data_IF_717623209784
#
_entry.id   IF_717623209784
#
_cell.length_a   1.000
_cell.length_b   1.000
_cell.length_c   1.000
_cell.angle_alpha   90.00
_cell.angle_beta   90.00
_cell.angle_gamma   90.00
#
_symmetry.space_group_name_H-M   'P 1'
#
loop_
_entity.id
_entity.type
_entity.pdbx_description
1 polymer ?
#
# COMPACT_ATOMS: atom_id res chain seq x y z
N UNK A 1 -11.56 81.29 -38.41
CA UNK A 1 -11.83 79.91 -38.39
C UNK A 1 -10.87 78.58 -38.25
N UNK A 2 -9.80 78.96 -38.00
CA UNK A 2 -8.60 77.78 -38.08
C UNK A 2 -8.38 77.34 -36.81
N UNK A 3 -8.84 77.24 -35.72
CA UNK A 3 -8.06 76.63 -34.84
C UNK A 3 -9.13 75.58 -34.14
N UNK A 4 -9.47 74.73 -34.67
CA UNK A 4 -10.46 73.68 -34.11
C UNK A 4 -10.20 72.07 -35.39
N UNK A 5 -9.47 72.17 -36.10
CA UNK A 5 -9.03 71.21 -36.79
C UNK A 5 -7.96 70.50 -36.81
N UNK A 6 -6.83 70.97 -35.30
CA UNK A 6 -5.19 70.22 -35.25
C UNK A 6 -5.90 69.19 -34.39
N UNK A 7 -7.31 69.32 -33.06
CA UNK A 7 -7.08 68.52 -32.14
C UNK A 7 -7.69 66.92 -32.33
N UNK A 8 -8.54 67.03 -33.43
CA UNK A 8 -8.56 65.95 -34.22
C UNK A 8 -8.68 64.34 -34.91
N UNK A 9 -7.17 64.95 -35.59
CA UNK A 9 -6.42 64.09 -36.16
C UNK A 9 -5.25 63.48 -34.96
N UNK A 10 -4.62 63.54 -34.13
CA UNK A 10 -3.57 63.42 -33.23
C UNK A 10 -4.02 62.39 -32.17
N UNK A 11 -5.10 61.96 -32.27
CA UNK A 11 -5.65 60.63 -31.58
C UNK A 11 -6.06 59.85 -32.41
N UNK A 12 -5.92 59.35 -33.13
CA UNK A 12 -6.47 58.46 -34.52
C UNK A 12 -4.61 57.13 -34.96
N UNK A 13 -3.44 57.94 -34.13
CA UNK A 13 -2.74 57.06 -34.28
C UNK A 13 -1.97 56.57 -32.42
N UNK A 14 -2.91 55.95 -32.19
CA UNK A 14 -2.99 54.39 -31.04
C UNK A 14 -2.24 53.86 -32.02
N UNK A 15 -1.17 53.48 -31.60
CA UNK A 15 -0.92 51.94 -32.48
C UNK A 15 -2.50 51.16 -31.64
N UNK A 16 -2.96 50.05 -32.87
CA UNK A 16 -4.03 48.96 -32.42
C UNK A 16 -3.18 48.18 -31.88
N UNK A 17 -2.90 48.13 -30.53
CA UNK A 17 -2.41 47.11 -29.21
C UNK A 17 -3.15 45.94 -29.73
N UNK A 18 -2.09 45.47 -31.13
CA UNK A 18 -2.86 44.02 -31.68
C UNK A 18 -3.14 43.35 -29.77
N UNK A 19 -4.15 42.94 -29.79
CA UNK A 19 -5.11 42.80 -29.05
C UNK A 19 -4.30 41.11 -27.87
N UNK A 20 -3.69 42.04 -27.06
CA UNK A 20 -2.25 40.39 -26.34
C UNK A 20 -3.38 39.78 -25.80
N UNK A 21 -3.13 38.40 -26.29
CA UNK A 21 -3.78 36.99 -26.04
C UNK A 21 -4.44 37.40 -24.75
N UNK A 22 -5.77 36.66 -24.21
CA UNK A 22 -6.27 36.80 -22.76
C UNK A 22 -7.42 35.69 -22.94
N UNK A 23 -6.79 34.36 -21.77
CA UNK A 23 -7.68 33.77 -21.92
C UNK A 23 -9.57 34.25 -21.15
N UNK A 24 -10.55 32.75 -21.78
CA UNK A 24 -11.77 33.71 -21.26
C UNK A 24 -12.14 33.49 -19.16
N UNK A 25 -12.63 34.16 -19.19
CA UNK A 25 -12.69 34.41 -17.78
C UNK A 25 -13.07 33.26 -17.13
N UNK A 26 -13.54 32.14 -17.59
CA UNK A 26 -14.64 30.97 -17.24
C UNK A 26 -13.09 30.01 -17.13
N UNK A 27 -12.55 30.05 -18.17
CA UNK A 27 -11.23 29.21 -17.95
C UNK A 27 -10.24 29.87 -16.69
N UNK A 28 -10.03 30.80 -16.70
CA UNK A 28 -9.25 31.11 -15.97
C UNK A 28 -9.69 30.77 -14.19
N UNK A 29 -10.88 30.75 -13.98
CA UNK A 29 -11.70 30.62 -13.19
C UNK A 29 -11.80 28.99 -12.42
N UNK A 30 -11.88 28.27 -13.54
CA UNK A 30 -12.30 26.76 -13.46
C UNK A 30 -10.77 26.47 -13.12
N UNK A 31 -9.38 26.81 -13.72
CA UNK A 31 -8.03 26.66 -13.51
C UNK A 31 -8.06 26.89 -11.83
N UNK A 32 -8.64 28.27 -11.69
CA UNK A 32 -8.64 28.71 -9.78
C UNK A 32 -9.11 27.35 -9.00
N UNK A 33 -10.51 27.26 -9.58
CA UNK A 33 -11.10 26.45 -8.30
C UNK A 33 -10.81 25.08 -8.76
N UNK A 34 -9.85 24.63 -9.30
CA UNK A 34 -9.16 22.74 -9.78
C UNK A 34 -8.26 22.95 -8.62
N UNK A 35 -7.93 24.08 -8.00
CA UNK A 35 -6.58 23.80 -6.84
C UNK A 35 -7.21 24.47 -5.07
N UNK A 36 -8.01 23.85 -4.83
CA UNK A 36 -8.32 24.17 -3.73
C UNK A 36 -7.13 24.96 -2.95
N UNK A 37 -6.78 25.66 -2.16
CA UNK A 37 -5.69 26.41 -1.39
C UNK A 37 -4.35 26.68 -1.50
N UNK A 38 -4.41 26.96 -2.98
CA UNK A 38 -3.56 27.27 -3.88
C UNK A 38 -4.08 28.67 -4.24
N UNK A 39 -3.07 29.71 -4.50
CA UNK A 39 -3.11 31.32 -4.49
C UNK A 39 -2.14 31.66 -5.78
N UNK A 40 -3.60 32.32 -7.05
CA UNK A 40 -2.76 32.58 -8.13
C UNK A 40 -1.95 33.42 -7.69
N UNK A 41 -0.63 33.67 -7.94
CA UNK A 41 0.21 34.99 -7.29
C UNK A 41 0.26 35.72 -9.05
N UNK A 42 0.38 35.30 -10.21
CA UNK A 42 0.51 35.52 -10.95
C UNK A 42 -0.53 35.16 -12.34
N UNK A 43 -0.60 36.49 -12.89
CA UNK A 43 -1.97 35.85 -14.64
C UNK A 43 -1.48 37.23 -15.23
N UNK A 44 -0.69 36.87 -16.46
CA UNK A 44 -0.52 37.60 -17.60
C UNK A 44 0.25 37.37 -18.54
N UNK A 45 -0.08 37.94 -19.57
CA UNK A 45 0.22 38.00 -21.08
C UNK A 45 2.35 37.23 -21.03
N UNK A 46 2.42 36.73 -21.27
CA UNK A 46 3.72 36.27 -22.31
C UNK A 46 4.36 36.59 -23.30
N UNK A 47 5.16 37.27 -23.85
CA UNK A 47 5.85 37.54 -24.81
C UNK A 47 6.34 36.11 -25.26
N UNK A 48 6.29 35.30 -26.25
CA UNK A 48 7.61 34.63 -26.90
C UNK A 48 8.12 35.02 -27.92
N UNK A 49 9.51 34.57 -28.14
CA UNK A 49 10.27 34.76 -29.16
C UNK A 49 9.89 35.52 -30.51
N UNK A 50 10.58 36.76 -31.45
CA UNK A 50 9.69 36.97 -32.20
C UNK A 50 9.59 36.54 -33.68
N UNK A 51 10.47 34.81 -33.81
CA UNK A 51 10.71 34.01 -35.15
C UNK A 51 9.25 32.95 -34.56
N UNK A 52 8.57 33.21 -33.68
CA UNK A 52 7.23 32.27 -33.63
C UNK A 52 6.08 32.68 -34.38
N UNK A 53 5.10 32.00 -34.46
CA UNK A 53 3.89 32.07 -35.43
C UNK A 53 3.07 32.68 -34.40
N UNK A 54 3.07 32.53 -32.88
CA UNK A 54 2.39 33.27 -32.27
C UNK A 54 3.34 33.84 -31.11
N UNK A 55 2.55 35.41 -31.28
CA UNK A 55 3.44 36.31 -30.51
C UNK A 55 3.75 36.45 -28.55
N UNK A 56 1.82 35.59 -28.08
CA UNK A 56 1.86 35.55 -26.69
C UNK A 56 1.34 34.30 -26.35
N UNK A 57 1.75 33.60 -25.14
CA UNK A 57 0.76 32.94 -24.71
C UNK A 57 0.43 33.94 -23.00
N UNK A 58 -0.01 32.98 -22.40
CA UNK A 58 -0.79 33.30 -21.33
C UNK A 58 -0.33 32.69 -20.00
N UNK A 59 0.58 33.49 -19.26
CA UNK A 59 1.19 32.95 -17.93
C UNK A 59 0.20 33.27 -17.00
N UNK A 60 -0.26 31.63 -15.86
CA UNK A 60 -0.37 31.30 -14.52
C UNK A 60 0.40 30.94 -13.85
N UNK A 61 0.63 31.62 -12.57
CA UNK A 61 1.17 30.79 -11.12
C UNK A 61 0.28 30.64 -10.27
N UNK A 62 -0.13 29.46 -9.68
CA UNK A 62 0.12 29.18 -8.01
C UNK A 62 0.97 28.55 -7.42
N UNK A 63 1.22 29.46 -6.05
CA UNK A 63 1.69 28.61 -4.95
C UNK A 63 0.90 28.61 -3.49
N UNK A 64 1.50 27.42 -3.19
CA UNK A 64 0.79 27.30 -2.01
C UNK A 64 2.40 27.17 -1.03
N UNK A 65 1.69 27.41 0.35
CA UNK A 65 2.35 27.06 1.66
C UNK A 65 2.36 25.63 1.94
N UNK A 66 3.72 25.11 1.75
CA UNK A 66 3.97 23.71 2.25
C UNK A 66 4.27 23.58 3.63
N UNK A 67 3.52 22.73 4.77
CA UNK A 67 4.27 22.45 6.01
C UNK A 67 5.65 22.60 6.69
N UNK A 68 6.28 23.78 7.39
CA UNK A 68 7.91 23.62 7.08
C UNK A 68 7.81 22.08 8.30
N UNK A 69 8.87 21.73 7.41
CA UNK A 69 9.57 20.71 8.68
C UNK A 69 10.71 20.95 10.02
N UNK A 70 9.60 20.36 10.75
CA UNK A 70 10.87 20.45 11.95
C UNK A 70 12.01 19.91 11.99
N UNK A 71 13.09 19.98 11.18
CA UNK A 71 14.15 19.76 11.24
C UNK A 71 15.35 21.09 11.82
N UNK A 72 15.62 20.35 12.60
CA UNK A 72 15.94 21.58 13.55
C UNK A 72 17.74 22.29 12.78
N UNK A 73 17.73 22.03 11.77
CA UNK A 73 18.93 22.68 11.27
C UNK A 73 19.05 23.50 9.44
N UNK A 74 17.63 23.14 9.36
CA UNK A 74 16.88 23.74 7.83
C UNK A 74 15.48 23.77 7.80
N UNK A 75 14.97 24.67 8.54
CA UNK A 75 13.32 25.45 8.45
C UNK A 75 13.53 26.46 7.10
N UNK A 76 13.34 25.52 6.14
CA UNK A 76 12.91 26.67 4.96
C UNK A 76 11.35 25.62 4.58
N UNK A 77 10.84 27.18 4.59
CA UNK A 77 9.47 27.16 3.78
C UNK A 77 9.35 26.62 2.43
N UNK A 78 8.81 25.40 2.29
CA UNK A 78 9.04 25.29 1.33
C UNK A 78 7.54 25.08 0.28
N UNK A 79 8.01 26.35 -0.46
CA UNK A 79 6.60 26.46 -1.63
C UNK A 79 6.41 25.82 -2.38
N UNK A 80 5.23 25.11 -2.75
CA UNK A 80 4.74 24.72 -4.03
C UNK A 80 4.77 25.49 -4.53
N UNK A 81 4.67 25.32 -6.42
CA UNK A 81 4.62 26.25 -7.28
C UNK A 81 3.97 25.37 -8.49
N UNK A 82 2.89 25.82 -9.37
CA UNK A 82 2.46 25.20 -10.76
C UNK A 82 2.16 26.76 -11.39
N UNK A 83 3.03 26.26 -12.16
CA UNK A 83 3.37 27.13 -14.03
C UNK A 83 2.29 26.50 -15.05
N UNK A 84 1.82 27.39 -15.29
CA UNK A 84 0.47 27.17 -16.69
C UNK A 84 0.49 28.01 -17.79
N UNK A 85 0.82 27.82 -18.69
CA UNK A 85 0.98 28.65 -20.13
C UNK A 85 0.17 28.21 -20.57
N UNK A 86 -0.67 29.01 -21.22
CA UNK A 86 -2.30 28.84 -22.16
C UNK A 86 -1.59 29.68 -23.48
N UNK A 87 -1.43 28.91 -24.74
CA UNK A 87 -1.58 29.07 -26.03
C UNK A 87 -2.52 29.21 -26.72
N UNK A 88 -3.28 30.03 -27.82
CA UNK A 88 -4.64 30.13 -28.38
C UNK A 88 -4.00 28.76 -29.70
N UNK A 89 -5.59 28.18 -29.71
CA UNK A 89 -5.29 27.05 -30.42
C UNK A 89 -5.47 27.65 -32.10
N UNK A 90 -4.39 27.39 -32.76
CA UNK A 90 -4.89 27.87 -34.32
C UNK A 90 -3.99 26.83 -34.88
N UNK A 91 -5.02 26.24 -35.56
CA UNK A 91 -4.49 25.04 -36.37
C UNK A 91 -3.33 25.84 -37.50
N UNK A 92 -3.85 26.60 -37.96
CA UNK A 92 -3.43 27.56 -39.69
C UNK A 92 -1.69 27.51 -39.14
N UNK A 93 -1.74 27.85 -38.18
CA UNK A 93 -0.35 28.67 -37.59
C UNK A 93 0.84 28.32 -36.45
N UNK A 94 0.08 27.37 -35.73
CA UNK A 94 0.30 26.02 -35.04
C UNK A 94 -0.06 24.59 -34.96
N UNK A 95 0.38 23.25 -36.08
CA UNK A 95 -0.02 22.62 -35.74
C UNK A 95 -0.45 21.34 -34.53
N UNK A 96 -1.11 21.08 -34.28
CA UNK A 96 -1.59 19.90 -33.07
C UNK A 96 -0.06 19.19 -32.68
N UNK A 97 0.61 18.57 -33.87
CA UNK A 97 1.23 17.99 -34.06
C UNK A 97 2.80 18.80 -33.54
N UNK A 98 3.18 20.08 -33.51
CA UNK A 98 3.91 21.12 -33.59
C UNK A 98 3.75 21.24 -32.45
N UNK A 99 3.28 21.37 -31.84
CA UNK A 99 2.91 22.06 -29.82
C UNK A 99 3.61 21.86 -29.12
N UNK A 100 3.65 20.14 -28.67
CA UNK A 100 4.84 19.89 -27.72
C UNK A 100 6.03 20.45 -27.55
N UNK A 101 6.51 20.63 -29.50
CA UNK A 101 7.65 21.83 -29.42
C UNK A 101 8.37 23.04 -28.76
N UNK A 102 6.68 24.01 -28.65
CA UNK A 102 6.59 25.07 -27.66
C UNK A 102 7.05 24.93 -26.56
N UNK A 103 7.41 23.87 -25.75
CA UNK A 103 7.44 23.75 -24.56
C UNK A 103 8.85 24.43 -23.76
N UNK A 104 9.77 24.69 -24.68
CA UNK A 104 11.08 25.12 -24.73
C UNK A 104 11.15 26.73 -24.35
N UNK A 105 10.03 27.38 -24.98
CA UNK A 105 9.71 28.70 -25.29
C UNK A 105 9.65 29.34 -23.67
N UNK A 106 9.10 28.65 -23.19
CA UNK A 106 8.41 29.10 -21.60
C UNK A 106 9.60 28.78 -20.44
N UNK A 107 9.23 30.16 -19.56
CA UNK A 107 10.16 29.82 -18.31
C UNK A 107 9.73 29.19 -17.49
N UNK A 108 10.37 28.30 -17.42
CA UNK A 108 9.88 27.47 -16.26
C UNK A 108 10.74 27.54 -14.78
N UNK A 109 10.98 28.57 -14.65
CA UNK A 109 11.87 28.85 -13.00
C UNK A 109 10.95 28.76 -12.30
N UNK A 110 11.04 27.44 -11.43
CA UNK A 110 10.13 27.65 -9.99
C UNK A 110 11.43 27.37 -9.01
N UNK A 111 10.61 27.45 -7.37
CA UNK A 111 11.39 27.43 -6.67
C UNK A 111 11.52 25.92 -6.43
N UNK A 112 12.49 25.77 -5.56
CA UNK A 112 13.53 24.25 -5.11
C UNK A 112 12.11 23.75 -4.66
N UNK A 113 11.76 22.30 -4.93
CA UNK A 113 10.65 21.36 -4.54
C UNK A 113 11.59 20.17 -4.02
N UNK A 114 10.61 19.54 -2.98
CA UNK A 114 11.21 18.01 -2.33
C UNK A 114 10.26 16.93 -3.28
N UNK A 115 9.30 17.12 -4.29
CA UNK A 115 8.79 16.34 -5.08
C UNK A 115 9.13 16.76 -6.86
N UNK A 116 9.22 15.52 -6.99
CA UNK A 116 9.83 15.86 -8.65
C UNK A 116 8.88 16.51 -9.64
N UNK A 117 9.56 17.51 -10.87
CA UNK A 117 8.53 18.82 -11.25
C UNK A 117 8.97 18.12 -12.64
N UNK A 118 8.06 17.66 -13.67
CA UNK A 118 7.93 17.74 -15.05
C UNK A 118 7.14 18.81 -15.84
N UNK A 119 7.77 19.47 -16.90
CA UNK A 119 7.65 20.32 -17.41
C UNK A 119 6.67 19.50 -18.59
N UNK A 120 5.28 19.93 -18.93
CA UNK A 120 4.66 19.12 -19.75
C UNK A 120 3.79 19.51 -20.45
N UNK A 121 3.09 19.03 -22.11
CA UNK A 121 2.30 19.68 -23.01
C UNK A 121 1.25 18.74 -22.24
N UNK A 122 0.34 19.23 -21.78
CA UNK A 122 -1.05 18.51 -21.41
C UNK A 122 -1.61 18.25 -22.96
N UNK A 123 -1.93 18.51 -23.88
CA UNK A 123 -2.60 18.54 -24.85
C UNK A 123 -3.39 20.16 -25.17
N UNK A 124 -4.60 19.87 -25.88
CA UNK A 124 -5.72 20.98 -26.16
C UNK A 124 -7.01 20.81 -25.65
N UNK A 125 -7.88 21.67 -25.25
CA UNK A 125 -8.89 22.10 -24.71
C UNK A 125 -9.19 23.47 -24.75
N UNK A 126 -10.52 23.75 -24.77
CA UNK A 126 -11.06 24.98 -24.54
C UNK A 126 -10.82 26.08 -25.38
N UNK A 127 -10.10 25.78 -26.73
CA UNK A 127 -9.76 26.45 -27.42
C UNK A 127 -8.12 27.14 -27.16
N UNK A 128 -7.51 26.30 -26.28
CA UNK A 128 -5.92 26.69 -25.92
C UNK A 128 -5.13 25.32 -26.15
N UNK A 129 -3.79 25.55 -26.36
CA UNK A 129 -2.69 24.64 -25.99
C UNK A 129 -2.33 24.71 -24.66
N UNK A 130 -2.70 23.48 -23.58
CA UNK A 130 -2.50 23.88 -22.45
C UNK A 130 -0.75 23.12 -22.24
N UNK A 131 0.49 23.61 -21.57
CA UNK A 131 1.60 23.58 -20.94
C UNK A 131 1.68 23.65 -19.51
N UNK A 132 2.24 23.09 -18.57
CA UNK A 132 2.57 22.84 -17.55
C UNK A 132 3.65 22.72 -16.60
N UNK A 133 3.98 23.23 -15.62
CA UNK A 133 5.41 22.67 -14.70
C UNK A 133 4.45 22.26 -13.03
N UNK A 134 4.55 21.49 -13.06
CA UNK A 134 4.34 20.81 -11.49
C UNK A 134 4.59 19.72 -10.91
N UNK A 135 4.65 18.48 -10.35
CA UNK A 135 4.66 17.29 -10.28
C UNK A 135 3.10 16.20 -10.86
N UNK A 136 3.50 15.17 -11.25
CA UNK A 136 2.74 14.34 -12.31
C UNK A 136 1.37 14.05 -11.35
N UNK A 137 1.20 13.98 -10.01
CA UNK A 137 -0.24 14.14 -9.32
C UNK A 137 -1.22 15.16 -9.46
N UNK A 138 -0.70 16.80 -9.76
CA UNK A 138 -0.90 17.60 -10.09
C UNK A 138 -1.51 17.97 -12.01
N UNK A 139 -0.56 17.60 -12.59
CA UNK A 139 -0.44 17.30 -14.04
C UNK A 139 -1.48 16.62 -14.41
N UNK A 140 -1.46 15.64 -13.98
CA UNK A 140 -2.94 14.35 -14.59
C UNK A 140 -4.41 15.10 -13.89
N UNK A 141 -4.26 15.75 -12.56
CA UNK A 141 -5.32 16.56 -12.28
C UNK A 141 -5.98 17.43 -12.83
N UNK A 142 -5.19 18.37 -13.57
CA UNK A 142 -4.88 19.38 -14.33
C UNK A 142 -5.45 18.63 -16.05
N UNK A 143 -5.30 17.64 -16.73
CA UNK A 143 -5.55 16.96 -17.35
C UNK A 143 -7.02 17.24 -17.85
N UNK A 144 -7.39 15.68 -16.15
CA UNK A 144 -8.76 15.33 -16.39
C UNK A 144 -9.59 16.61 -16.42
N UNK A 145 -9.41 17.48 -14.87
CA UNK A 145 -10.08 18.83 -14.92
C UNK A 145 -10.71 19.27 -16.18
N UNK A 146 -9.67 19.74 -16.58
CA UNK A 146 -9.75 20.31 -17.66
C UNK A 146 -10.35 20.02 -19.02
N UNK A 147 -10.58 18.58 -19.05
CA UNK A 147 -10.91 17.79 -20.14
C UNK A 147 -10.29 17.97 -21.03
N UNK A 148 -8.48 18.03 -21.14
CA UNK A 148 -7.99 18.29 -22.07
C UNK A 148 -7.31 16.89 -23.37
N UNK A 149 -7.40 16.91 -24.45
CA UNK A 149 -6.96 15.99 -25.17
C UNK A 149 -5.93 16.01 -25.89
N UNK A 150 -5.58 14.99 -26.12
CA UNK A 150 -3.96 14.66 -27.31
C UNK A 150 -3.45 15.07 -25.85
N UNK A 151 -1.57 15.42 -26.59
CA UNK A 151 -0.72 15.83 -25.27
C UNK A 151 0.20 14.64 -25.52
N UNK A 152 1.07 14.91 -24.50
CA UNK A 152 1.72 13.93 -23.70
C UNK A 152 0.99 12.87 -23.70
N UNK A 153 1.46 11.48 -23.25
CA UNK A 153 1.12 10.16 -23.31
C UNK A 153 1.10 9.96 -21.58
N UNK A 154 -0.26 10.22 -21.05
CA UNK A 154 -0.06 10.06 -19.42
C UNK A 154 -0.08 8.41 -19.24
N UNK A 155 -0.11 7.38 -19.78
CA UNK A 155 0.20 6.13 -18.83
C UNK A 155 1.88 5.93 -18.97
N UNK A 156 2.11 6.23 -20.35
CA UNK A 156 3.80 6.34 -20.63
C UNK A 156 4.30 7.48 -18.93
N UNK A 157 3.92 8.53 -19.30
CA UNK A 157 4.57 9.18 -18.31
C UNK A 157 4.34 8.98 -16.48
N UNK A 158 3.17 8.08 -16.54
CA UNK A 158 2.54 7.27 -15.16
C UNK A 158 3.50 6.33 -14.98
N UNK A 159 3.77 5.84 -15.74
CA UNK A 159 4.76 4.80 -15.91
C UNK A 159 5.97 4.68 -15.73
N UNK A 160 6.61 5.90 -16.13
CA UNK A 160 7.89 6.21 -15.81
C UNK A 160 8.63 7.16 -14.22
N UNK A 161 7.28 7.77 -14.10
CA UNK A 161 6.70 7.84 -11.93
C UNK A 161 7.02 6.63 -11.18
N UNK A 162 6.45 5.83 -11.58
CA UNK A 162 6.78 4.34 -10.98
C UNK A 162 8.29 4.44 -10.32
N UNK A 163 9.02 4.31 -11.22
CA UNK A 163 10.70 4.18 -10.77
C UNK A 163 11.58 5.86 -10.17
N UNK A 164 10.58 6.37 -10.05
CA UNK A 164 10.62 7.98 -9.01
C UNK A 164 11.18 7.53 -7.17
N UNK A 165 11.75 8.06 -6.39
CA UNK A 165 12.62 8.31 -5.36
C UNK A 165 12.03 9.74 -4.82
N UNK A 166 11.03 9.93 -5.04
CA UNK A 166 10.77 11.70 -4.36
C UNK A 166 10.03 11.65 -2.96
N UNK A 167 10.19 12.83 -2.45
CA UNK A 167 9.73 12.83 -1.20
C UNK A 167 8.55 11.71 -0.26
N UNK A 168 8.89 10.80 0.16
CA UNK A 168 7.58 10.24 0.71
C UNK A 168 6.80 9.14 -0.66
N UNK A 169 8.27 8.76 -1.71
CA UNK A 169 7.40 8.03 -3.01
C UNK A 169 6.80 8.93 -3.43
N UNK A 170 5.95 10.04 -3.06
CA UNK A 170 4.87 10.43 -3.92
C UNK A 170 4.53 9.89 -5.28
N UNK A 171 5.79 10.54 -5.92
CA UNK A 171 5.11 10.04 -7.30
C UNK A 171 4.97 8.81 -8.09
N UNK A 172 5.57 7.75 -7.36
CA UNK A 172 4.93 6.78 -7.55
C UNK A 172 3.93 5.77 -6.36
N UNK A 173 3.74 6.66 -5.65
CA UNK A 173 2.44 6.13 -5.24
C UNK A 173 1.09 6.78 -5.92
N UNK A 174 1.34 8.03 -6.50
CA UNK A 174 0.15 8.74 -7.51
C UNK A 174 -0.03 7.63 -8.65
N UNK A 175 1.66 7.12 -9.09
CA UNK A 175 1.47 6.40 -10.41
C UNK A 175 0.76 4.71 -10.24
N UNK A 176 1.06 4.33 -8.78
CA UNK A 176 0.23 3.34 -8.78
C UNK A 176 -1.56 3.15 -8.41
N UNK A 177 -1.86 4.09 -8.00
CA UNK A 177 -3.55 4.63 -8.00
C UNK A 177 -3.45 5.58 -9.52
N UNK A 178 -2.79 5.69 -9.93
CA UNK A 178 -3.27 6.48 -11.40
C UNK A 178 -3.62 4.83 -12.20
N UNK A 179 -3.00 3.92 -12.69
CA UNK A 179 -3.14 2.14 -13.24
C UNK A 179 -4.53 2.16 -12.31
N UNK A 180 -5.08 2.32 -11.57
CA UNK A 180 -6.11 1.43 -10.88
C UNK A 180 -7.18 1.62 -12.24
N UNK A 181 -7.86 0.04 -12.40
CA UNK A 181 -8.73 -0.13 -13.10
C UNK A 181 -8.74 0.06 -14.28
N UNK A 182 -7.39 0.33 -14.64
CA UNK A 182 -7.04 0.84 -16.25
C UNK A 182 -6.56 -0.98 -17.25
N UNK A 183 -6.99 -1.62 -16.38
CA UNK A 183 -6.97 -3.25 -17.14
C UNK A 183 -5.74 -3.23 -18.14
N UNK A 184 -6.29 -3.77 -19.00
CA UNK A 184 -4.72 -5.31 -19.52
C UNK A 184 -4.08 -3.78 -20.78
N UNK A 185 -4.61 -2.36 -21.03
CA UNK A 185 -4.24 -1.80 -21.54
C UNK A 185 -2.98 -0.89 -20.77
N UNK A 186 -2.93 -1.08 -19.52
CA UNK A 186 -2.13 -0.24 -18.85
C UNK A 186 -0.57 -1.35 -18.06
N UNK A 187 -0.55 -2.66 -19.11
CA UNK A 187 0.27 -3.25 -18.43
C UNK A 187 1.54 -3.56 -19.26
N UNK A 188 1.60 -3.14 -20.99
CA UNK A 188 2.79 -2.55 -21.27
C UNK A 188 3.42 -1.47 -20.88
N UNK A 189 2.82 -0.52 -20.60
CA UNK A 189 3.58 0.41 -19.92
C UNK A 189 4.53 -0.02 -18.85
N UNK A 190 3.32 -0.43 -17.46
CA UNK A 190 4.05 -0.92 -16.59
C UNK A 190 5.12 -1.35 -16.64
N UNK A 191 5.25 -3.00 -17.59
CA UNK A 191 6.13 -3.94 -17.88
C UNK A 191 7.55 -3.48 -18.70
N UNK A 192 7.22 -2.26 -19.18
CA UNK A 192 8.22 -1.45 -19.62
C UNK A 192 8.93 -0.78 -18.64
N UNK A 193 8.35 0.17 -17.56
CA UNK A 193 9.03 0.52 -16.65
C UNK A 193 9.49 -0.37 -15.71
N UNK A 194 9.16 -1.48 -15.34
CA UNK A 194 9.73 -2.61 -14.50
C UNK A 194 11.28 -2.70 -15.50
N UNK A 195 11.78 -2.76 -16.76
CA UNK A 195 12.76 -3.32 -17.66
C UNK A 195 13.62 -2.08 -17.44
N UNK A 196 13.23 -0.81 -17.34
CA UNK A 196 13.97 0.23 -16.89
C UNK A 196 14.37 0.32 -15.44
N UNK A 197 13.39 -0.14 -14.74
CA UNK A 197 13.71 -0.22 -13.81
C UNK A 197 14.87 -1.23 -12.79
N UNK A 198 14.88 -2.55 -13.67
CA UNK A 198 15.67 -3.94 -13.41
C UNK A 198 17.11 -2.92 -14.03
N UNK A 199 16.99 -2.72 -14.88
CA UNK A 199 18.57 -2.03 -15.27
C UNK A 199 19.01 -1.05 -14.71
N UNK A 200 18.40 -0.43 -13.68
CA UNK A 200 19.07 0.47 -12.73
C UNK A 200 19.37 0.01 -11.51
N UNK A 201 18.73 -0.76 -11.60
CA UNK A 201 19.19 -1.84 -10.41
C UNK A 201 19.40 -3.48 -10.43
N UNK A 202 20.47 -3.40 -11.14
CA UNK A 202 21.60 -4.50 -11.31
C UNK A 202 21.47 -5.78 -9.86
N UNK A 203 21.36 -5.18 -8.75
CA UNK A 203 21.88 -6.12 -7.61
C UNK A 203 20.61 -6.61 -7.04
N UNK A 204 20.68 -7.90 -7.89
CA UNK A 204 19.64 -8.96 -7.52
C UNK A 204 18.52 -8.91 -5.70
N UNK A 205 19.09 -7.75 -5.15
CA UNK A 205 17.95 -7.93 -3.68
C UNK A 205 17.07 -6.93 -3.53
N UNK A 206 16.84 -6.15 -4.55
CA UNK A 206 15.64 -5.00 -4.70
C UNK A 206 14.67 -5.51 -5.43
N UNK A 207 13.24 -5.19 -5.09
CA UNK A 207 12.38 -5.32 -5.81
C UNK A 207 11.20 -4.20 -6.51
N UNK A 208 10.73 -4.72 -7.09
CA UNK A 208 10.27 -3.21 -7.94
C UNK A 208 8.38 -3.42 -7.45
N UNK A 209 8.64 -2.94 -6.24
CA UNK A 209 7.16 -2.78 -5.53
C UNK A 209 5.91 -1.95 -6.11
N UNK A 210 6.44 -1.05 -6.59
CA UNK A 210 5.79 0.15 -7.01
C UNK A 210 5.09 -0.54 -8.37
N UNK A 211 5.87 -0.97 -9.13
CA UNK A 211 5.04 -1.88 -10.35
C UNK A 211 4.14 -2.90 -10.03
N UNK A 212 4.81 -3.60 -8.98
CA UNK A 212 4.03 -4.76 -9.10
C UNK A 212 2.23 -4.82 -7.95
N UNK A 213 2.44 -3.29 -7.72
CA UNK A 213 1.29 -2.54 -6.80
C UNK A 213 0.44 -2.45 -8.10
N UNK A 214 0.89 -1.39 -8.86
CA UNK A 214 0.56 -0.66 -10.30
C UNK A 214 -0.23 -2.27 -11.27
N UNK A 215 -0.06 -2.94 -11.14
CA UNK A 215 -0.08 -4.40 -12.54
C UNK A 215 -0.80 -4.89 -10.95
N UNK A 216 -0.92 -5.09 -9.92
CA UNK A 216 -2.46 -5.20 -8.93
C UNK A 216 -3.58 -4.65 -9.16
N UNK A 217 -3.52 -3.23 -9.13
CA UNK A 217 -4.38 -2.41 -9.18
C UNK A 217 -5.03 -1.99 -10.62
N UNK A 218 -3.85 -2.10 -11.62
CA UNK A 218 -4.52 -2.30 -12.97
C UNK A 218 -5.74 -3.36 -13.21
N UNK A 219 -5.78 -4.60 -12.74
CA UNK A 219 -6.75 -5.44 -12.84
C UNK A 219 -6.49 -6.36 -14.42
N UNK A 220 -7.09 -7.12 -14.57
CA UNK A 220 -7.36 -7.48 -15.96
C UNK A 220 -6.08 -9.05 -16.22
N UNK A 221 -6.55 -9.55 -17.41
CA UNK A 221 -6.25 -11.08 -17.17
C UNK A 221 -4.61 -10.70 -17.93
N UNK A 222 -4.11 -10.05 -18.27
CA UNK A 222 -2.47 -8.99 -18.66
C UNK A 222 -1.56 -8.98 -17.54
N UNK A 223 -2.68 -8.95 -16.43
CA UNK A 223 -1.83 -8.09 -15.11
C UNK A 223 -1.63 -9.35 -14.52
N UNK A 224 -3.04 -9.99 -14.11
CA UNK A 224 -2.32 -11.45 -13.52
C UNK A 224 -1.38 -12.73 -13.93
N UNK A 225 -1.16 -12.55 -15.23
CA UNK A 225 -0.33 -13.52 -16.10
C UNK A 225 0.84 -12.80 -15.70
N UNK A 226 0.85 -11.14 -15.80
CA UNK A 226 2.48 -10.84 -15.54
C UNK A 226 2.92 -11.06 -13.83
N UNK A 227 1.85 -10.90 -13.45
CA UNK A 227 2.05 -11.14 -11.87
C UNK A 227 1.90 -12.48 -11.04
N UNK A 228 1.81 -13.63 -12.17
CA UNK A 228 2.24 -14.86 -11.86
C UNK A 228 3.61 -15.42 -12.42
N UNK A 229 3.84 -14.62 -13.53
CA UNK A 229 5.10 -14.91 -13.85
C UNK A 229 6.45 -14.23 -12.71
N UNK A 230 6.43 -12.72 -12.45
CA UNK A 230 6.79 -12.94 -11.37
C UNK A 230 6.60 -13.51 -10.03
N UNK A 231 5.38 -13.89 -9.24
CA UNK A 231 5.55 -15.10 -8.66
C UNK A 231 6.39 -16.68 -8.77
N UNK A 232 6.91 -17.06 -9.94
CA UNK A 232 8.01 -17.75 -10.44
C UNK A 232 8.92 -16.93 -10.35
N UNK A 233 9.31 -15.92 -10.40
CA UNK A 233 10.61 -15.85 -10.68
C UNK A 233 11.69 -16.69 -9.75
N UNK A 234 13.03 -16.35 -10.30
CA UNK A 234 13.94 -16.92 -9.49
C UNK A 234 14.64 -16.12 -8.53
N UNK A 235 14.86 -15.07 -8.21
CA UNK A 235 14.34 -14.18 -6.90
C UNK A 235 13.50 -14.10 -6.10
N UNK A 236 13.88 -14.80 -5.19
CA UNK A 236 12.91 -15.24 -3.93
C UNK A 236 12.19 -13.83 -3.08
N UNK A 237 12.23 -12.42 -3.09
CA UNK A 237 12.28 -11.58 -2.44
C UNK A 237 10.87 -11.08 -3.65
N UNK A 238 11.23 -10.80 -4.84
CA UNK A 238 10.48 -10.60 -5.67
C UNK A 238 9.12 -11.56 -6.25
N UNK A 239 9.32 -13.09 -5.99
CA UNK A 239 8.30 -13.66 -6.22
C UNK A 239 7.55 -14.07 -4.64
N UNK A 240 8.10 -13.43 -3.32
CA UNK A 240 7.59 -13.91 -2.72
C UNK A 240 6.34 -12.09 -2.46
N UNK A 241 7.25 -11.13 -3.04
CA UNK A 241 6.51 -9.91 -3.28
C UNK A 241 5.05 -10.04 -4.23
N UNK A 242 5.19 -10.51 -5.10
CA UNK A 242 4.50 -11.06 -6.01
C UNK A 242 3.24 -11.97 -5.65
N UNK A 243 3.30 -13.44 -5.52
CA UNK A 243 2.21 -13.89 -4.52
C UNK A 243 1.60 -13.59 -3.63
N UNK A 244 2.38 -12.65 -2.49
CA UNK A 244 1.58 -11.46 -2.03
C UNK A 244 0.37 -10.63 -2.48
N UNK A 245 0.61 -10.26 -3.85
CA UNK A 245 -0.46 -9.55 -4.91
C UNK A 245 -1.36 -10.72 -4.75
N UNK A 246 -1.32 -11.72 -5.65
CA UNK A 246 -2.09 -12.94 -5.93
C UNK A 246 -3.02 -12.86 -4.91
N UNK A 247 -3.06 -13.28 -3.55
CA UNK A 247 -3.73 -13.56 -2.72
C UNK A 247 -4.83 -12.86 -2.50
N UNK A 248 -4.46 -11.30 -3.00
CA UNK A 248 -6.04 -10.21 -2.88
C UNK A 248 -6.73 -9.95 -4.01
N UNK A 249 -7.71 -9.56 -4.45
CA UNK A 249 -8.33 -9.00 -5.20
C UNK A 249 -7.39 -7.64 -5.54
N UNK A 250 -7.82 -7.00 -6.87
CA UNK A 250 -8.73 -7.47 -8.01
C UNK A 250 -7.82 -8.61 -8.64
N UNK A 251 -6.38 -9.12 -8.57
CA UNK A 251 -6.12 -9.90 -9.40
C UNK A 251 -5.98 -11.13 -8.69
N UNK A 252 -6.33 -12.02 -9.27
CA UNK A 252 -6.35 -13.40 -8.73
C UNK A 252 -5.21 -14.72 -9.60
N UNK A 253 -5.27 -15.64 -8.70
CA UNK A 253 -4.84 -16.82 -9.80
C UNK A 253 -5.92 -18.20 -9.71
N UNK A 254 -5.38 -19.09 -10.24
CA UNK A 254 -6.14 -20.31 -10.67
C UNK A 254 -6.26 -21.22 -8.93
N UNK A 255 -6.75 -21.90 -8.75
CA UNK A 255 -6.84 -22.91 -7.25
C UNK A 255 -5.76 -23.23 -7.10
N UNK A 256 -4.71 -24.22 -8.32
CA UNK A 256 -3.85 -24.59 -8.32
C UNK A 256 -2.29 -24.10 -7.80
N UNK A 257 -2.61 -22.77 -8.18
CA UNK A 257 -1.51 -22.11 -7.53
C UNK A 257 -2.00 -21.83 -5.73
N UNK A 258 -2.70 -21.38 -5.59
CA UNK A 258 -3.24 -21.44 -3.90
C UNK A 258 -3.02 -22.35 -3.27
N UNK A 259 -2.69 -23.79 -4.06
CA UNK A 259 -2.55 -25.13 -3.56
C UNK A 259 -0.74 -25.03 -3.05
N UNK A 260 -0.21 -24.88 -4.70
CA UNK A 260 1.48 -24.75 -4.16
C UNK A 260 1.32 -23.63 -3.13
N UNK A 261 1.26 -22.29 -3.06
CA UNK A 261 1.49 -21.30 -2.17
C UNK A 261 0.83 -21.29 -0.46
N UNK A 262 -0.62 -22.09 -0.70
CA UNK A 262 -0.58 -22.94 1.07
C UNK A 262 0.86 -23.44 1.26
N UNK A 263 1.37 -24.45 0.87
CA UNK A 263 2.58 -25.55 1.24
C UNK A 263 3.61 -24.39 1.55
N UNK A 264 3.60 -23.34 1.92
CA UNK A 264 4.82 -22.28 2.20
C UNK A 264 4.20 -21.72 3.75
N UNK A 265 4.88 -21.63 4.21
CA UNK A 265 4.28 -21.55 6.05
C UNK A 265 3.66 -20.17 6.17
N UNK A 266 4.61 -18.95 5.43
CA UNK A 266 4.45 -17.58 5.30
C UNK A 266 2.79 -17.30 4.94
N UNK A 267 2.83 -18.07 3.93
CA UNK A 267 1.50 -17.66 2.61
C UNK A 267 -0.25 -18.70 2.91
N UNK A 268 0.40 -19.61 4.12
CA UNK A 268 -0.47 -20.72 4.21
C UNK A 268 -1.84 -19.47 4.81
N UNK A 269 -2.04 -19.16 5.73
CA UNK A 269 -3.03 -18.78 6.15
C UNK A 269 -3.69 -17.78 5.32
N UNK A 270 -2.97 -16.70 4.42
CA UNK A 270 -3.55 -15.59 3.01
C UNK A 270 -3.97 -16.68 2.25
N UNK A 271 -3.64 -17.80 1.61
CA UNK A 271 -4.05 -19.29 0.88
C UNK A 271 -5.82 -19.84 1.32
N UNK A 272 -5.74 -20.02 2.86
CA UNK A 272 -6.84 -20.64 3.30
C UNK A 272 -8.06 -19.47 3.57
N UNK A 273 -7.47 -18.25 3.26
CA UNK A 273 -8.52 -17.19 3.43
C UNK A 273 -8.92 -17.21 1.93
N UNK A 274 -7.96 -16.83 0.96
CA UNK A 274 -8.91 -17.32 -0.63
C UNK A 274 -10.06 -18.30 -1.06
N UNK A 275 -9.31 -19.68 -0.47
CA UNK A 275 -10.35 -20.61 -0.38
C UNK A 275 -11.29 -20.57 0.10
N UNK A 276 -11.59 -20.15 1.39
CA UNK A 276 -12.81 -19.33 2.36
C UNK A 276 -13.52 -18.70 1.39
N UNK A 277 -12.99 -17.46 0.94
CA UNK A 277 -13.81 -16.78 0.36
C UNK A 277 -14.81 -17.32 -1.08
N UNK A 278 -14.23 -17.87 -1.57
CA UNK A 278 -13.98 -18.34 -3.24
C UNK A 278 -15.38 -19.48 -2.64
N UNK A 279 -15.81 -19.90 -1.25
CA UNK A 279 -16.27 -21.05 -0.47
C UNK A 279 -15.97 -22.51 -1.32
N UNK A 280 -14.25 -22.92 -1.17
CA UNK A 280 -14.09 -24.13 -2.22
C UNK A 280 -12.89 -25.03 -1.26
N UNK A 281 -13.16 -24.28 -0.12
CA UNK A 281 -12.30 -25.21 0.93
C UNK A 281 -12.64 -26.70 0.91
N UNK A 282 -13.41 -27.30 0.60
CA UNK A 282 -13.55 -29.13 0.45
C UNK A 282 -12.72 -29.44 -0.34
N UNK A 283 -12.62 -28.38 -1.81
CA UNK A 283 -11.73 -29.18 -2.52
C UNK A 283 -10.28 -29.48 -1.82
N UNK A 284 -9.82 -28.61 -1.22
CA UNK A 284 -8.54 -28.86 -0.75
C UNK A 284 -8.13 -29.60 0.68
N UNK A 285 -9.20 -30.41 1.10
CA UNK A 285 -9.03 -31.36 2.23
C UNK A 285 -8.22 -31.97 2.08
N UNK A 286 -7.72 -33.04 1.04
CA UNK A 286 -6.93 -33.99 0.67
C UNK A 286 -5.29 -33.16 1.27
N UNK A 287 -5.67 -32.12 0.48
CA UNK A 287 -4.48 -31.10 0.40
C UNK A 287 -3.75 -30.83 2.12
N UNK A 288 -5.05 -30.60 2.76
CA UNK A 288 -4.91 -30.24 4.55
C UNK A 288 -4.20 -31.70 5.16
N UNK A 289 -4.77 -32.39 5.13
CA UNK A 289 -4.29 -33.89 5.76
C UNK A 289 -3.10 -33.87 5.04
N UNK A 290 -2.70 -33.71 4.12
CA UNK A 290 -0.78 -34.34 3.97
C UNK A 290 -0.34 -33.28 4.54
N UNK A 291 -0.62 -31.37 4.85
CA UNK A 291 0.12 -30.34 5.75
C UNK A 291 -0.18 -30.93 7.13
N UNK A 292 -1.23 -31.49 7.35
CA UNK A 292 -1.07 -31.54 8.82
C UNK A 292 -0.33 -32.57 9.14
N UNK A 293 -0.26 -34.10 8.41
CA UNK A 293 0.70 -34.81 8.73
C UNK A 293 2.15 -34.46 8.06
N UNK A 294 2.48 -33.60 7.77
CA UNK A 294 4.12 -32.93 7.51
C UNK A 294 4.16 -31.33 8.11
N UNK A 295 3.93 -30.69 8.95
CA UNK A 295 3.59 -29.69 9.18
C UNK A 295 5.12 -28.88 9.42
N UNK A 296 5.43 -27.25 8.31
CA UNK A 296 6.84 -26.97 8.41
C UNK A 296 7.02 -26.17 9.75
N UNK A 297 5.78 -25.23 9.84
CA UNK A 297 6.16 -24.54 10.80
C UNK A 297 4.76 -24.71 12.16
N UNK A 298 5.34 -23.95 13.10
CA UNK A 298 3.95 -24.02 14.50
C UNK A 298 2.50 -23.46 13.81
N UNK A 299 2.80 -22.67 13.32
CA UNK A 299 1.62 -21.48 12.40
C UNK A 299 1.07 -22.35 11.50
N UNK A 300 1.78 -23.05 10.50
CA UNK A 300 0.84 -23.70 9.69
C UNK A 300 0.32 -24.88 9.67
N UNK A 301 0.76 -25.78 11.05
CA UNK A 301 0.28 -26.76 11.50
C UNK A 301 -1.17 -26.47 12.40
N UNK A 302 -1.42 -24.66 12.70
CA UNK A 302 -2.36 -24.66 13.92
C UNK A 302 -3.67 -24.36 12.93
N UNK A 303 -2.87 -23.54 11.76
CA UNK A 303 -4.03 -23.12 10.73
C UNK A 303 -4.83 -23.92 9.74
N UNK A 304 -3.63 -24.98 9.38
CA UNK A 304 -4.25 -26.05 8.73
C UNK A 304 -4.80 -26.94 9.61
N UNK A 305 -4.77 -27.35 10.59
CA UNK A 305 -5.68 -28.35 11.65
C UNK A 305 -7.23 -27.23 12.24
N UNK A 306 -7.33 -25.89 12.07
CA UNK A 306 -8.16 -25.53 11.98
C UNK A 306 -8.78 -25.44 10.42
N UNK A 307 -8.51 -25.27 9.71
CA UNK A 307 -9.00 -25.92 8.07
C UNK A 307 -9.61 -27.11 7.96
N UNK A 308 -9.00 -27.53 8.45
CA UNK A 308 -9.61 -28.99 8.41
C UNK A 308 -11.43 -29.62 9.33
N UNK A 309 -11.24 -28.57 10.24
CA UNK A 309 -12.85 -28.80 10.98
C UNK A 309 -13.61 -27.91 10.28
N UNK A 310 -13.06 -26.62 9.90
CA UNK A 310 -13.96 -25.86 8.89
C UNK A 310 -14.43 -26.23 7.93
N UNK A 311 -13.54 -26.73 7.04
CA UNK A 311 -14.04 -27.12 5.69
C UNK A 311 -14.60 -28.46 5.52
N UNK A 312 -13.93 -29.33 6.47
CA UNK A 312 -14.36 -30.80 6.17
C UNK A 312 -15.49 -31.02 7.40
N UNK A 313 -15.92 -30.52 8.80
CA UNK A 313 -17.00 -30.71 9.45
C UNK A 313 -17.70 -29.40 9.54
N UNK A 314 -17.57 -28.70 8.42
CA UNK A 314 -18.53 -27.09 8.47
C UNK A 314 -18.80 -26.81 9.53
N UNK A 315 -17.20 -26.36 10.67
CA UNK A 315 -17.88 -25.60 12.19
C UNK A 315 -17.30 -24.01 11.55
N UNK A 316 -17.98 -23.44 11.67
CA UNK A 316 -17.67 -21.87 11.49
C UNK A 316 -16.63 -21.70 12.73
N UNK A 317 -16.43 -21.66 13.52
CA UNK A 317 -15.25 -21.40 14.36
C UNK A 317 -14.86 -22.79 15.72
N UNK A 318 -13.71 -22.86 15.99
CA UNK A 318 -13.18 -23.81 16.46
C UNK A 318 -12.76 -23.26 17.75
N UNK A 319 -13.97 -24.02 18.90
CA UNK A 319 -14.31 -23.44 20.07
C UNK A 319 -12.48 -23.69 20.79
N UNK A 320 -11.83 -24.33 20.45
CA UNK A 320 -10.32 -24.89 21.22
C UNK A 320 -9.73 -22.93 20.91
N UNK A 321 -9.68 -23.00 19.50
CA UNK A 321 -8.79 -21.44 19.19
C UNK A 321 -9.83 -20.36 19.90
N UNK A 322 -10.68 -20.26 19.68
CA UNK A 322 -11.55 -19.23 20.72
C UNK A 322 -10.88 -19.18 21.98
N UNK A 323 -10.57 -20.10 22.73
CA UNK A 323 -10.36 -19.90 24.14
C UNK A 323 -9.35 -19.61 24.32
N UNK A 324 -8.19 -20.31 23.38
CA UNK A 324 -6.55 -19.27 23.36
C UNK A 324 -6.68 -17.81 23.49
N UNK A 325 -7.43 -17.67 22.28
CA UNK A 325 -7.59 -16.32 21.96
C UNK A 325 -8.23 -15.00 22.97
N UNK A 326 -9.35 -15.95 23.77
CA UNK A 326 -10.05 -15.62 25.24
C UNK A 326 -8.58 -15.59 25.96
N UNK A 327 -7.75 -16.84 26.01
CA UNK A 327 -7.23 -16.59 27.08
C UNK A 327 -6.36 -15.28 27.03
N UNK A 328 -5.51 -15.16 25.75
CA UNK A 328 -4.71 -14.01 25.72
C UNK A 328 -5.24 -12.73 25.88
N UNK A 329 -6.49 -12.57 25.41
CA UNK A 329 -6.97 -10.72 25.81
C UNK A 329 -7.14 -10.49 27.37
N UNK A 330 -7.45 -11.70 28.15
CA UNK A 330 -8.03 -11.68 29.57
C UNK A 330 -6.93 -11.60 30.22
N UNK A 331 -5.94 -12.10 30.48
CA UNK A 331 -5.01 -11.58 31.27
C UNK A 331 -3.80 -10.33 30.78
N UNK A 332 -4.35 -9.67 29.43
CA UNK A 332 -3.67 -8.38 29.29
C UNK A 332 -3.96 -7.34 30.07
N UNK A 333 -2.79 -6.52 30.52
CA UNK A 333 -2.95 -5.93 31.84
C UNK A 333 -2.86 -4.24 30.64
N UNK A 334 -2.94 -2.97 31.31
CA UNK A 334 -2.41 -2.05 30.79
C UNK A 334 -0.72 -1.87 30.85
N UNK A 335 -0.82 -1.01 29.58
CA UNK A 335 1.12 -0.99 28.99
C UNK A 335 1.28 -2.78 28.53
N UNK A 336 0.70 -3.19 28.38
CA UNK A 336 0.83 -4.44 27.79
C UNK A 336 1.31 -4.71 26.59
N UNK A 337 0.05 -3.69 25.52
CA UNK A 337 0.44 -3.23 24.09
C UNK A 337 -0.05 -2.26 23.68
N UNK A 338 0.23 -1.52 22.70
CA UNK A 338 0.26 -0.08 22.17
C UNK A 338 -0.79 0.66 22.45
N UNK A 339 -1.65 -0.16 21.48
CA UNK A 339 -3.46 0.14 21.05
C UNK A 339 -4.56 -0.84 21.75
N UNK A 340 -4.10 -1.27 22.79
CA UNK A 340 -5.36 -1.89 23.07
C UNK A 340 -6.41 -1.53 24.57
N UNK A 341 -8.02 -1.42 24.05
CA UNK A 341 -9.25 -0.83 24.96
C UNK A 341 -8.76 -1.30 26.56
N UNK A 342 -8.91 -0.76 27.43
CA UNK A 342 -8.21 -1.25 28.75
C UNK A 342 -8.94 -2.15 29.57
N UNK A 343 -9.08 -3.38 29.49
CA UNK A 343 -9.43 -4.36 30.22
C UNK A 343 -9.31 -4.37 31.75
N UNK A 344 -8.20 -3.38 32.21
CA UNK A 344 -7.83 -3.91 33.63
C UNK A 344 -7.80 -2.35 33.96
N UNK A 345 -8.57 -1.32 34.73
CA UNK A 345 -7.92 -0.31 35.66
C UNK A 345 -8.53 -0.97 36.66
N UNK A 346 -7.05 -1.30 36.99
CA UNK A 346 -7.59 -0.76 38.61
C UNK A 346 -7.61 0.64 39.26
N UNK A 347 -8.31 0.80 40.16
CA UNK A 347 -9.03 2.14 40.73
C UNK A 347 -7.66 1.99 41.42
N UNK A 348 -6.92 3.45 41.25
CA UNK A 348 -5.84 3.81 41.90
C UNK A 348 -4.77 3.76 43.16
N UNK A 349 -6.38 2.83 43.86
CA UNK A 349 -6.20 3.09 45.55
C UNK A 349 -5.33 1.40 45.83
N UNK A 350 -4.05 1.44 46.16
CA UNK A 350 -3.64 0.08 47.09
C UNK A 350 -2.77 -0.75 45.86
N UNK A 351 -1.36 -0.96 46.48
CA UNK A 351 -0.33 -1.78 45.61
C UNK A 351 -1.03 -3.28 45.85
N UNK A 352 -1.80 -3.62 44.84
CA UNK A 352 -2.26 -4.87 44.38
C UNK A 352 -1.23 -5.63 44.44
N UNK A 353 -0.43 -6.72 45.24
CA UNK A 353 0.35 -7.88 45.38
C UNK A 353 0.21 -8.55 43.89
N UNK A 354 1.31 -8.70 43.58
CA UNK A 354 1.32 -9.56 42.29
C UNK A 354 0.71 -10.92 42.08
N UNK A 355 0.44 -11.22 43.47
CA UNK A 355 -0.12 -13.48 43.75
C UNK A 355 -1.91 -12.54 43.95
N UNK A 356 -2.49 -11.21 44.20
CA UNK A 356 -3.62 -10.96 43.71
C UNK A 356 -4.09 -10.91 42.78
N UNK A 357 -3.19 -9.83 41.77
CA UNK A 357 -2.88 -9.94 40.32
C UNK A 357 -3.41 -11.70 39.65
N UNK A 358 -2.41 -12.30 40.26
CA UNK A 358 -2.74 -13.16 39.38
C UNK A 358 -4.02 -14.06 39.50
N UNK A 359 -4.38 -13.96 40.66
CA UNK A 359 -5.83 -14.59 41.48
C UNK A 359 -6.80 -14.57 41.01
N UNK A 360 -7.02 -12.68 40.37
CA UNK A 360 -8.19 -12.69 39.49
C UNK A 360 -7.92 -13.06 38.20
N UNK A 361 -6.60 -12.98 37.07
CA UNK A 361 -7.05 -13.71 36.56
C UNK A 361 -7.07 -14.65 36.23
N UNK A 362 -6.51 -15.55 36.67
CA UNK A 362 -6.82 -16.99 36.69
C UNK A 362 -8.35 -17.11 36.58
N UNK A 363 -9.14 -16.81 37.94
CA UNK A 363 -10.57 -16.32 37.68
C UNK A 363 -11.27 -15.99 36.53
N UNK A 364 -10.76 -15.00 35.93
CA UNK A 364 -10.95 -14.64 34.37
C UNK A 364 -11.00 -15.68 33.30
N UNK A 365 -9.93 -16.22 33.25
CA UNK A 365 -9.64 -17.26 32.09
C UNK A 365 -10.22 -19.06 32.40
N UNK A 366 -10.76 -18.86 33.51
CA UNK A 366 -11.30 -19.97 34.38
C UNK A 366 -12.06 -21.27 33.22
N UNK A 367 -12.89 -20.69 32.66
CA UNK A 367 -14.04 -20.90 31.73
C UNK A 367 -13.70 -21.94 30.52
N UNK A 368 -12.36 -20.95 29.77
CA UNK A 368 -11.70 -20.96 28.78
C UNK A 368 -10.46 -22.55 29.19
N UNK A 369 -10.05 -21.98 30.41
CA UNK A 369 -8.94 -23.35 30.99
C UNK A 369 -9.72 -24.61 30.34
N UNK A 370 -10.42 -24.17 31.49
CA UNK A 370 -11.78 -25.93 31.55
C UNK A 370 -11.96 -26.48 30.29
N UNK A 371 -12.72 -25.31 29.27
CA UNK A 371 -13.12 -25.98 28.32
C UNK A 371 -12.41 -26.86 27.36
N UNK A 372 -10.86 -25.68 27.33
CA UNK A 372 -9.91 -26.57 26.87
C UNK A 372 -9.26 -28.00 27.38
N UNK A 373 -9.41 -27.99 28.67
CA UNK A 373 -9.00 -29.42 29.33
C UNK A 373 -9.89 -30.38 29.31
N UNK A 374 -11.35 -30.45 29.13
CA UNK A 374 -12.63 -31.25 28.82
C UNK A 374 -12.88 -31.34 27.85
N UNK A 375 -12.07 -30.90 26.27
CA UNK A 375 -12.56 -30.66 25.45
C UNK A 375 -12.16 -32.15 24.52
N UNK A 376 -13.22 -32.71 23.88
CA UNK A 376 -13.19 -34.01 22.60
C UNK A 376 -12.67 -33.69 21.94
N UNK A 377 -12.28 -32.88 21.14
CA UNK A 377 -11.18 -32.56 19.93
C UNK A 377 -10.10 -32.31 21.00
N UNK A 378 -9.50 -33.26 21.47
CA UNK A 378 -8.13 -33.64 21.98
C UNK A 378 -7.09 -32.47 21.02
N UNK A 379 -7.14 -32.92 19.99
CA UNK A 379 -5.74 -32.27 19.18
C UNK A 379 -6.00 -30.68 18.78
N UNK A 380 -7.26 -30.42 18.60
CA UNK A 380 -7.54 -28.38 18.64
C UNK A 380 -6.83 -28.34 19.99
N UNK A 381 -7.58 -28.79 21.20
CA UNK A 381 -7.15 -28.17 22.47
C UNK A 381 -5.93 -28.34 23.13
N UNK A 382 -4.87 -29.63 22.37
CA UNK A 382 -3.63 -29.83 22.50
C UNK A 382 -2.96 -28.91 21.96
N UNK A 383 -3.36 -27.82 20.32
CA UNK A 383 -2.58 -27.29 19.64
C UNK A 383 -3.31 -25.85 20.47
N UNK A 384 -4.10 -25.45 20.78
CA UNK A 384 -4.77 -24.14 21.21
C UNK A 384 -3.55 -23.99 22.57
N UNK A 385 -3.17 -24.84 23.41
CA UNK A 385 -2.53 -25.13 24.51
C UNK A 385 -0.94 -25.13 24.19
N UNK A 386 -0.77 -25.57 22.99
CA UNK A 386 0.75 -25.18 22.37
C UNK A 386 0.90 -23.92 22.12
N UNK A 387 -0.21 -23.00 21.16
CA UNK A 387 0.01 -21.73 20.80
C UNK A 387 0.02 -21.16 21.97
N UNK A 388 -0.51 -21.31 23.21
CA UNK A 388 -0.39 -19.92 24.23
C UNK A 388 1.09 -20.44 24.71
N UNK A 389 1.83 -21.69 24.66
CA UNK A 389 2.51 -22.24 25.23
C UNK A 389 4.24 -21.72 24.37
N UNK A 390 3.80 -21.40 23.23
CA UNK A 390 4.79 -20.94 22.31
C UNK A 390 4.67 -19.36 21.79
N UNK A 391 3.72 -18.53 22.32
CA UNK A 391 3.25 -17.26 21.78
C UNK A 391 4.56 -16.12 21.94
N UNK A 392 5.06 -15.74 20.49
CA UNK A 392 5.82 -15.39 20.39
C UNK A 392 5.78 -14.12 19.73
N UNK A 393 5.10 -12.72 20.13
CA UNK A 393 4.46 -11.92 18.90
C UNK A 393 5.71 -11.19 18.08
N UNK A 394 5.57 -10.93 16.24
CA UNK A 394 6.65 -9.81 16.49
C UNK A 394 6.59 -8.37 16.16
N UNK A 395 5.29 -8.34 17.35
CA UNK A 395 5.06 -6.69 16.97
C UNK A 395 5.48 -6.25 17.99
N UNK A 396 6.61 -5.39 17.67
CA UNK A 396 7.37 -4.38 18.52
C UNK A 396 6.36 -3.57 20.04
N UNK A 397 7.07 -3.69 20.54
CA UNK A 397 6.22 -2.92 22.18
C UNK A 397 5.10 -3.47 22.62
N UNK A 398 4.77 -4.75 22.03
CA UNK A 398 4.28 -5.77 23.50
C UNK A 398 5.40 -6.25 24.14
N UNK A 399 4.58 -6.19 26.02
CA UNK A 399 5.67 -6.69 27.33
C UNK A 399 6.16 -7.54 27.04
N UNK A 400 7.60 -7.89 27.90
CA UNK A 400 7.55 -9.51 27.90
C UNK A 400 7.05 -10.06 28.80
N UNK A 401 6.53 -9.41 30.09
CA UNK A 401 6.00 -9.86 31.26
C UNK A 401 4.67 -10.53 30.89
N UNK A 402 3.61 -10.05 29.88
CA UNK A 402 2.41 -10.74 29.16
C UNK A 402 3.06 -11.65 28.51
N UNK A 403 3.79 -11.41 27.37
CA UNK A 403 4.64 -12.86 26.84
C UNK A 403 4.67 -14.03 27.87
N UNK A 404 5.57 -13.67 29.06
CA UNK A 404 5.90 -14.72 30.30
C UNK A 404 4.55 -15.30 30.53
N UNK A 405 3.56 -14.64 30.76
CA UNK A 405 1.80 -15.00 31.23
C UNK A 405 1.34 -15.74 30.45
N UNK A 406 1.29 -15.22 29.34
CA UNK A 406 0.57 -16.49 28.43
C UNK A 406 1.46 -17.79 28.20
N UNK A 407 2.51 -17.75 27.93
CA UNK A 407 3.13 -19.04 28.05
C UNK A 407 3.35 -19.81 29.43
N UNK A 408 3.17 -19.13 30.39
CA UNK A 408 2.93 -19.61 31.60
C UNK A 408 1.75 -20.22 31.81
N UNK A 409 0.70 -20.03 31.31
CA UNK A 409 -0.78 -20.76 30.94
C UNK A 409 -0.77 -21.29 30.20
N UNK A 410 -0.05 -21.31 29.04
CA UNK A 410 -0.04 -22.36 27.67
C UNK A 410 0.74 -23.94 28.12
N UNK A 411 2.17 -23.41 28.96
CA UNK A 411 2.34 -25.30 30.02
C UNK A 411 2.04 -25.27 30.90
N UNK A 412 0.93 -24.94 31.76
CA UNK A 412 0.11 -25.29 32.60
C UNK A 412 -0.94 -26.72 32.17
N UNK A 413 -1.56 -25.80 31.58
CA UNK A 413 -2.54 -26.20 30.27
C UNK A 413 -2.12 -27.82 29.60
N UNK A 414 -0.54 -27.55 28.99
CA UNK A 414 -0.16 -28.90 28.70
C UNK A 414 0.15 -29.97 29.61
N UNK A 415 0.39 -29.63 30.87
CA UNK A 415 0.91 -30.12 31.84
C UNK A 415 -0.45 -31.06 32.54
N UNK A 416 -1.24 -30.51 32.53
CA UNK A 416 -2.84 -31.22 33.12
C UNK A 416 -3.74 -31.69 31.93
N UNK A 417 -2.95 -31.94 30.31
CA UNK A 417 -3.81 -32.67 29.73
C UNK A 417 -2.79 -33.75 29.35
N UNK A 418 -3.82 -34.83 28.46
CA UNK A 418 -3.30 -36.43 28.41
C UNK A 418 -2.25 -36.34 27.69
N UNK A 419 -1.08 -37.01 28.69
CA UNK A 419 -0.15 -37.69 28.46
C UNK A 419 0.56 -37.91 26.60
N UNK A 420 -0.28 -39.29 26.18
CA UNK A 420 -0.25 -39.79 24.66
C UNK A 420 -0.25 -39.11 23.37
N UNK A 421 -1.82 -38.34 23.15
CA UNK A 421 -2.07 -37.97 22.33
C UNK A 421 -1.18 -36.19 21.90
N UNK A 422 -0.66 -35.59 23.67
CA UNK A 422 0.47 -34.70 23.37
C UNK A 422 1.34 -35.18 22.84
N UNK A 423 1.86 -36.30 23.64
CA UNK A 423 3.20 -36.88 23.29
C UNK A 423 3.52 -37.28 21.35
N UNK A 424 2.29 -37.55 21.14
CA UNK A 424 2.48 -37.34 19.63
C UNK A 424 2.62 -36.17 18.78
N UNK A 425 1.53 -35.45 19.21
CA UNK A 425 1.90 -33.94 18.36
C UNK A 425 3.08 -33.65 18.89
N UNK A 426 3.83 -33.56 19.61
CA UNK A 426 5.13 -33.28 20.26
C UNK A 426 6.19 -33.69 19.31
N UNK A 427 6.09 -35.08 18.88
CA UNK A 427 6.43 -36.01 18.40
C UNK A 427 7.03 -35.75 16.49
N UNK A 428 5.19 -35.47 16.20
CA UNK A 428 5.46 -34.60 14.60
C UNK A 428 5.55 -33.37 14.24
N UNK A 429 5.47 -33.07 15.32
CA UNK A 429 6.41 -31.49 15.16
C UNK A 429 7.54 -31.94 15.20
N UNK A 430 8.56 -32.25 16.24
CA UNK A 430 10.06 -32.35 16.09
C UNK A 430 10.57 -32.83 14.98
N UNK A 431 9.63 -33.74 14.34
CA UNK A 431 10.32 -34.58 13.12
C UNK A 431 10.15 -33.60 12.20
N UNK A 432 9.26 -32.52 11.54
CA UNK A 432 8.59 -32.34 10.71
C UNK A 432 8.69 -30.74 10.80
N UNK A 433 9.24 -29.90 11.58
CA UNK A 433 9.16 -28.46 11.49
C UNK A 433 11.28 -28.30 11.23
N UNK A 434 10.51 -27.23 9.90
CA UNK A 434 12.26 -26.93 9.34
C UNK A 434 12.15 -25.39 9.58
N UNK A 435 11.40 -24.99 10.60
CA UNK A 435 11.70 -23.47 11.23
C UNK A 435 12.39 -23.50 12.48
N UNK A 436 13.79 -22.97 12.61
CA UNK A 436 14.52 -23.49 13.53
C UNK A 436 14.12 -22.96 15.38
N UNK A 437 13.37 -21.86 14.82
CA UNK A 437 13.20 -20.88 15.99
C UNK A 437 11.87 -21.65 16.48
N UNK A 438 11.06 -22.03 15.45
CA UNK A 438 9.70 -23.12 16.35
C UNK A 438 10.36 -24.26 16.64
N UNK A 439 10.77 -24.87 16.34
CA UNK A 439 11.72 -26.59 16.92
C UNK A 439 12.39 -26.11 18.10
N UNK A 440 13.51 -25.42 18.61
CA UNK A 440 13.57 -24.55 20.09
C UNK A 440 12.72 -24.19 20.37
N UNK A 441 11.39 -23.09 19.72
CA UNK A 441 10.08 -23.24 20.77
C UNK A 441 9.83 -24.63 21.52
N UNK A 442 9.16 -25.46 20.62
CA UNK A 442 8.43 -26.70 20.81
C UNK A 442 9.72 -27.46 21.97
N UNK A 443 10.52 -27.25 21.65
CA UNK A 443 11.63 -28.12 22.76
C UNK A 443 11.65 -27.57 23.86
N UNK A 444 11.61 -26.60 24.36
CA UNK A 444 11.88 -25.95 25.51
C UNK A 444 10.78 -25.76 25.97
N UNK A 445 9.48 -26.16 25.10
CA UNK A 445 8.26 -25.86 25.97
C UNK A 445 7.59 -27.94 26.43
N UNK A 446 8.67 -28.73 25.44
CA UNK A 446 8.50 -29.78 25.87
C UNK A 446 9.51 -30.41 27.12
N UNK A 447 10.58 -29.47 27.30
CA UNK A 447 11.53 -29.70 28.85
C UNK A 447 11.05 -29.12 29.99
N UNK A 448 10.00 -27.93 29.81
CA UNK A 448 9.19 -27.40 30.56
C UNK A 448 7.93 -28.32 31.12
N UNK A 449 7.45 -28.94 30.27
CA UNK A 449 6.30 -29.96 30.95
C UNK A 449 6.94 -31.01 31.29
N UNK A 450 8.19 -31.48 31.08
CA UNK A 450 8.75 -32.83 31.36
C UNK A 450 8.81 -33.84 30.39
N UNK A 451 8.62 -33.60 28.72
CA UNK A 451 8.45 -34.71 27.86
C UNK A 451 10.09 -34.40 27.38
N UNK A 452 10.33 -35.77 26.77
CA UNK A 452 11.48 -35.89 26.23
C UNK A 452 11.10 -36.41 24.92
N UNK A 453 11.77 -35.52 24.07
CA UNK A 453 11.24 -35.54 22.40
C UNK A 453 12.16 -36.31 21.54
#
# INVERSE_FOLDING_TARGET
MKTFLSILILTLLLPVFASQFRPDADTLKKLELGFPGWKRTTSQAYRLPGNLPLPTAWHVVFTRDIAVRNDKEKNRRAKGMLVVYLLPQNGKLLPEKDAATMLKYFDWKTSKNDLEQYEMYLGAGRGYYWYAKTDIGRLNFLKESMKLTGGEDMMQKMAAALNEEDFELYSSRVAVEYFRNKGDSAVPYILQSVKEWEQEHEKESEVPLPHLFALKLAGGRKAEDALMQFAYSRNRRVAEAAIGRLLTEPCTAPDKFYVTVMRLPMFTGAALDVFRKRKKGKMILGDLQKLAARPKSLQQYSLVTAALREFGKGMATVPEYDSANHIMFRVMRKGDTPDTPIFVTFDDTTLISESAMETAERKRIEEFTKQLLTSSDREAAIIAALSLATYNPQTKGISEAYIKRVRRIGGELLRKMPIGPRQQIFQLLDKNLTDTRDRASLRRVASEIGMRL
#
